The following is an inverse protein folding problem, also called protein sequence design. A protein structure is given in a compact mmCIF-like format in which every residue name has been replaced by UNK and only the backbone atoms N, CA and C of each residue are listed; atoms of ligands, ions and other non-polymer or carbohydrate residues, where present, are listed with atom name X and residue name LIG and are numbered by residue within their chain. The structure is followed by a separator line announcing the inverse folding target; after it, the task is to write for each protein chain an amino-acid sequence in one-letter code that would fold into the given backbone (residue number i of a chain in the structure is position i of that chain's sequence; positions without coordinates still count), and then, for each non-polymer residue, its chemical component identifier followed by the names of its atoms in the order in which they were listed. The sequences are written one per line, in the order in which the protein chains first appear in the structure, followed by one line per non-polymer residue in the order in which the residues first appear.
data_IF_602825960779
#
_entry.id   IF_602825960779
#
_cell.length_a   1.000
_cell.length_b   1.000
_cell.length_c   1.000
_cell.angle_alpha   90.00
_cell.angle_beta   90.00
_cell.angle_gamma   90.00
#
_symmetry.space_group_name_H-M   'P 1'
#
loop_
_entity.id
_entity.type
_entity.pdbx_description
1 polymer ?
#
# COMPACT_ATOMS: atom_id res chain seq x y z
N UNK A 1 -51.53 -42.13 14.34
CA UNK A 1 -50.94 -40.82 14.48
C UNK A 1 -49.68 -41.04 15.16
N UNK A 2 -48.69 -40.73 14.58
CA UNK A 2 -47.26 -40.78 15.36
C UNK A 2 -46.75 -39.66 16.32
N UNK A 3 -46.95 -40.26 17.69
CA UNK A 3 -46.45 -39.26 18.27
C UNK A 3 -45.24 -38.81 18.28
N UNK A 4 -44.94 -36.91 17.80
CA UNK A 4 -44.05 -36.48 17.96
C UNK A 4 -42.90 -36.07 19.17
N UNK A 5 -41.65 -36.75 18.79
CA UNK A 5 -40.88 -37.02 20.05
C UNK A 5 -40.36 -35.16 20.30
N UNK A 6 -40.57 -34.71 21.16
CA UNK A 6 -40.11 -33.21 21.83
C UNK A 6 -38.65 -33.44 21.60
N UNK A 7 -37.92 -32.55 20.35
CA UNK A 7 -36.84 -32.46 21.00
C UNK A 7 -36.09 -32.00 21.43
N UNK A 8 -35.27 -32.91 22.65
CA UNK A 8 -34.37 -31.99 24.00
C UNK A 8 -33.87 -30.97 23.40
N UNK A 9 -34.24 -29.67 24.58
CA UNK A 9 -33.41 -28.78 24.08
C UNK A 9 -32.14 -28.14 24.82
N UNK A 10 -30.86 -28.04 24.46
CA UNK A 10 -29.79 -28.01 24.74
C UNK A 10 -29.42 -27.04 26.25
N UNK A 11 -30.54 -26.31 26.69
CA UNK A 11 -30.70 -25.48 27.54
C UNK A 11 -30.61 -25.88 28.80
N UNK A 12 -31.41 -27.04 29.23
CA UNK A 12 -31.11 -27.41 30.78
C UNK A 12 -30.85 -28.37 31.07
N UNK A 13 -29.38 -28.86 30.46
CA UNK A 13 -28.56 -29.42 31.54
C UNK A 13 -27.37 -28.69 32.08
N UNK A 14 -28.00 -29.32 32.96
CA UNK A 14 -26.61 -28.37 34.00
C UNK A 14 -24.99 -28.26 33.86
N UNK A 15 -24.77 -27.09 32.91
CA UNK A 15 -23.47 -27.05 32.25
C UNK A 15 -22.81 -26.75 33.94
N UNK A 16 -22.31 -27.41 34.80
CA UNK A 16 -21.73 -27.17 35.90
C UNK A 16 -20.42 -27.95 35.57
N UNK A 17 -19.49 -27.28 34.88
CA UNK A 17 -18.20 -27.24 34.96
C UNK A 17 -17.66 -28.00 36.52
N UNK A 18 -16.80 -29.54 36.76
CA UNK A 18 -16.74 -29.86 37.68
C UNK A 18 -15.24 -30.20 37.73
N UNK A 19 -14.23 -29.60 38.45
CA UNK A 19 -12.99 -29.43 38.50
C UNK A 19 -12.35 -30.43 38.49
N UNK A 20 -13.12 -31.52 39.90
CA UNK A 20 -12.94 -32.79 39.88
C UNK A 20 -12.05 -33.62 39.32
N UNK A 21 -12.11 -33.64 38.12
CA UNK A 21 -11.40 -34.22 36.98
C UNK A 21 -10.66 -33.83 36.31
N UNK A 22 -9.63 -33.11 36.67
CA UNK A 22 -8.59 -32.32 36.39
C UNK A 22 -8.85 -31.50 35.02
N UNK A 23 -9.90 -31.45 34.74
CA UNK A 23 -10.02 -29.90 33.86
C UNK A 23 -10.05 -28.54 33.84
N UNK A 24 -9.53 -28.14 32.99
CA UNK A 24 -10.18 -26.11 32.87
C UNK A 24 -10.95 -25.66 31.52
N UNK A 25 -11.44 -24.92 31.60
CA UNK A 25 -12.17 -24.72 30.67
C UNK A 25 -11.07 -23.14 29.91
N UNK A 26 -10.99 -23.90 28.27
CA UNK A 26 -10.65 -22.71 27.57
C UNK A 26 -11.42 -22.54 26.13
N UNK A 27 -11.63 -21.23 25.59
CA UNK A 27 -12.43 -21.07 24.68
C UNK A 27 -13.92 -21.78 24.20
N UNK A 28 -14.67 -21.66 25.49
CA UNK A 28 -15.54 -22.99 25.45
C UNK A 28 -15.66 -24.00 25.69
N UNK A 29 -14.75 -24.94 25.30
CA UNK A 29 -14.47 -26.37 25.32
C UNK A 29 -13.66 -27.22 26.92
N UNK A 30 -13.85 -28.12 27.44
CA UNK A 30 -13.28 -28.25 28.44
C UNK A 30 -11.66 -29.22 28.00
N UNK A 31 -10.29 -28.82 28.10
CA UNK A 31 -9.59 -29.37 28.39
C UNK A 31 -8.56 -30.32 29.30
N UNK A 32 -8.42 -31.64 29.45
CA UNK A 32 -7.47 -31.69 30.39
C UNK A 32 -6.42 -31.48 31.13
N UNK A 33 -5.92 -31.28 31.87
CA UNK A 33 -4.96 -30.87 32.53
C UNK A 33 -3.41 -31.66 32.95
N UNK A 34 -3.92 -33.33 32.57
CA UNK A 34 -2.92 -33.86 32.78
C UNK A 34 -2.28 -34.56 31.35
N UNK A 35 -3.18 -34.75 30.10
CA UNK A 35 -2.74 -35.18 28.59
C UNK A 35 -3.19 -33.86 27.39
N UNK A 36 -3.61 -32.98 28.09
CA UNK A 36 -4.06 -31.64 27.36
C UNK A 36 -4.95 -31.75 26.30
N UNK A 37 -5.49 -32.83 26.26
CA UNK A 37 -6.85 -33.29 24.91
C UNK A 37 -7.56 -32.64 25.26
N UNK A 38 -8.10 -32.15 24.53
CA UNK A 38 -9.71 -31.14 23.96
C UNK A 38 -10.80 -32.30 24.08
N UNK A 39 -12.30 -31.50 25.20
CA UNK A 39 -13.82 -32.14 25.28
C UNK A 39 -14.32 -31.22 24.14
N UNK A 40 -14.75 -31.21 23.44
CA UNK A 40 -15.30 -30.41 22.50
C UNK A 40 -16.71 -30.14 23.23
N UNK A 41 -17.38 -30.69 24.35
CA UNK A 41 -18.83 -30.62 24.56
C UNK A 41 -18.58 -30.61 26.03
N UNK A 42 -18.81 -29.50 27.03
CA UNK A 42 -18.34 -29.19 28.02
C UNK A 42 -19.85 -29.99 29.14
N UNK A 43 -19.77 -31.02 29.36
CA UNK A 43 -20.74 -31.87 30.07
C UNK A 43 -19.41 -32.61 30.54
N UNK A 44 -20.23 -32.77 32.05
CA UNK A 44 -19.85 -33.59 33.36
C UNK A 44 -19.67 -35.44 32.77
N UNK A 45 -20.78 -35.78 32.01
CA UNK A 45 -20.40 -37.60 31.45
C UNK A 45 -18.85 -37.14 30.65
N UNK A 46 -18.57 -36.28 29.84
CA UNK A 46 -17.41 -36.13 28.53
C UNK A 46 -16.68 -36.51 29.60
N UNK A 47 -16.32 -35.52 30.73
CA UNK A 47 -15.13 -34.97 31.56
C UNK A 47 -14.92 -36.49 32.33
N UNK A 48 -15.68 -36.95 33.02
CA UNK A 48 -15.99 -38.30 33.45
C UNK A 48 -15.67 -39.91 32.50
N UNK A 49 -16.02 -39.94 31.52
CA UNK A 49 -15.66 -40.64 30.51
C UNK A 49 -13.84 -40.64 29.84
N UNK A 50 -13.54 -39.71 29.97
CA UNK A 50 -12.06 -39.07 29.39
C UNK A 50 -11.63 -39.56 30.71
N UNK A 51 -11.83 -39.45 31.93
CA UNK A 51 -11.08 -39.45 33.04
C UNK A 51 -11.19 -41.09 33.42
N UNK A 52 -12.25 -41.93 32.98
CA UNK A 52 -12.38 -43.00 33.21
C UNK A 52 -11.54 -44.07 32.16
N UNK A 53 -11.34 -43.53 31.09
CA UNK A 53 -10.72 -44.26 29.94
C UNK A 53 -9.26 -44.01 29.77
N UNK A 54 -8.99 -42.61 29.75
CA UNK A 54 -7.17 -42.45 30.01
C UNK A 54 -6.75 -41.81 31.31
N UNK A 55 -7.37 -41.81 32.41
CA UNK A 55 -6.57 -41.18 33.70
C UNK A 55 -7.18 -42.41 34.66
N UNK A 56 -7.95 -43.28 34.79
CA UNK A 56 -8.48 -44.02 35.78
C UNK A 56 -7.36 -44.95 36.57
N UNK A 57 -6.76 -45.38 35.46
CA UNK A 57 -5.09 -46.02 35.88
C UNK A 57 -4.10 -45.34 36.83
N UNK A 58 -4.42 -44.26 36.26
CA UNK A 58 -3.14 -42.97 36.25
C UNK A 58 -2.53 -42.99 38.37
N UNK A 59 -1.22 -42.57 38.57
CA UNK A 59 -1.21 -42.09 39.55
C UNK A 59 -2.27 -40.88 40.65
N UNK A 60 -2.89 -40.27 39.27
CA UNK A 60 -3.25 -39.20 40.05
C UNK A 60 -5.17 -39.76 40.57
N UNK A 61 -5.07 -41.15 40.15
CA UNK A 61 -6.42 -41.95 40.39
C UNK A 61 -6.74 -42.15 42.33
N UNK A 62 -5.69 -42.12 42.88
CA UNK A 62 -5.10 -42.83 44.34
C UNK A 62 -5.09 -41.30 45.08
N UNK A 63 -4.62 -40.27 44.99
CA UNK A 63 -4.76 -39.51 45.51
C UNK A 63 -5.82 -38.72 46.62
N UNK A 64 -5.24 -38.08 47.94
CA UNK A 64 -6.43 -37.39 48.33
C UNK A 64 -6.82 -35.82 47.67
N UNK A 65 -8.28 -35.84 48.20
CA UNK A 65 -8.92 -34.46 48.30
C UNK A 65 -8.18 -33.63 47.76
N UNK A 66 -7.27 -33.69 48.88
CA UNK A 66 -6.58 -32.43 49.34
C UNK A 66 -5.37 -32.31 48.17
N UNK A 67 -4.50 -33.50 47.90
CA UNK A 67 -3.48 -33.12 47.07
C UNK A 67 -3.98 -33.33 45.29
N UNK A 68 -5.07 -33.81 45.34
CA UNK A 68 -6.29 -33.40 43.88
C UNK A 68 -5.99 -31.60 43.96
N UNK A 69 -6.32 -30.80 44.74
CA UNK A 69 -6.53 -29.58 44.82
C UNK A 69 -5.34 -28.87 44.34
N UNK A 70 -4.29 -29.26 44.87
CA UNK A 70 -2.96 -28.65 44.93
C UNK A 70 -2.44 -28.85 43.11
N UNK A 71 -2.74 -30.24 43.22
CA UNK A 71 -2.32 -30.80 41.23
C UNK A 71 -2.78 -29.84 40.56
N UNK A 72 -4.34 -29.66 40.93
CA UNK A 72 -5.24 -28.72 39.52
C UNK A 72 -4.21 -27.54 39.49
N UNK A 73 -4.03 -27.10 41.07
CA UNK A 73 -3.54 -25.36 41.00
C UNK A 73 -2.59 -25.35 39.96
N UNK A 74 -1.53 -26.20 40.78
CA UNK A 74 0.02 -26.64 39.77
C UNK A 74 0.08 -26.70 38.28
N UNK A 75 -1.29 -27.66 37.89
CA UNK A 75 -0.86 -28.02 36.65
C UNK A 75 -1.93 -26.89 35.73
N UNK A 76 -2.93 -26.30 36.28
CA UNK A 76 -3.02 -24.79 35.57
C UNK A 76 -2.47 -24.29 35.72
N UNK A 77 -1.38 -23.64 36.48
CA UNK A 77 -0.57 -22.40 36.67
C UNK A 77 0.65 -22.78 35.60
N UNK A 78 1.12 -24.22 35.35
CA UNK A 78 1.92 -24.46 34.68
C UNK A 78 1.18 -24.19 32.97
N UNK A 79 -0.01 -24.40 32.56
CA UNK A 79 -0.50 -24.50 31.33
C UNK A 79 -0.78 -23.30 31.23
N UNK A 80 -0.98 -22.29 32.06
CA UNK A 80 -1.03 -21.07 32.20
C UNK A 80 0.07 -20.38 31.69
N UNK A 81 1.12 -20.55 32.35
CA UNK A 81 2.48 -20.03 32.44
C UNK A 81 3.37 -20.91 30.63
N UNK A 82 2.88 -21.11 30.17
CA UNK A 82 3.25 -21.89 28.67
C UNK A 82 2.53 -21.46 27.56
N UNK A 83 1.36 -20.91 27.67
CA UNK A 83 0.23 -19.94 26.59
C UNK A 83 0.82 -18.69 26.56
N UNK A 84 1.01 -18.33 27.91
CA UNK A 84 1.55 -16.83 28.22
C UNK A 84 2.79 -16.41 27.45
N UNK A 85 3.65 -17.36 27.22
CA UNK A 85 4.57 -17.23 26.73
C UNK A 85 4.74 -16.95 25.09
N UNK A 86 3.67 -17.89 24.42
CA UNK A 86 3.14 -18.05 22.95
C UNK A 86 2.50 -16.62 22.87
N UNK A 87 1.88 -16.43 23.81
CA UNK A 87 0.77 -14.80 23.70
C UNK A 87 1.82 -13.85 23.32
N UNK A 88 2.95 -13.60 24.41
CA UNK A 88 4.04 -12.78 24.67
C UNK A 88 4.86 -12.67 23.09
N UNK A 89 4.73 -14.04 22.61
CA UNK A 89 5.74 -13.83 21.22
C UNK A 89 4.65 -13.28 19.91
N UNK A 90 3.51 -13.84 20.25
CA UNK A 90 2.48 -13.13 19.27
C UNK A 90 2.71 -11.70 19.10
N UNK A 91 2.93 -10.92 20.50
CA UNK A 91 2.62 -9.34 20.76
C UNK A 91 3.63 -9.16 20.33
N UNK A 92 4.73 -8.98 20.57
CA UNK A 92 6.02 -8.74 20.16
C UNK A 92 6.14 -8.48 18.33
N UNK A 93 5.98 -9.55 18.10
CA UNK A 93 6.06 -10.14 16.61
C UNK A 93 5.05 -9.33 15.74
N UNK A 94 3.59 -8.79 16.37
CA UNK A 94 2.67 -8.00 16.07
C UNK A 94 3.49 -6.26 16.15
N UNK A 95 3.99 -6.06 17.10
CA UNK A 95 4.54 -4.65 17.24
C UNK A 95 5.59 -4.07 16.27
N UNK A 96 6.65 -5.44 16.00
CA UNK A 96 7.52 -5.15 14.99
C UNK A 96 6.57 -4.85 13.74
N UNK A 97 5.52 -5.49 13.38
CA UNK A 97 5.07 -5.99 12.17
C UNK A 97 4.60 -4.41 12.22
N UNK A 98 3.69 -3.85 13.11
CA UNK A 98 2.93 -2.42 12.90
C UNK A 98 3.93 -1.27 12.77
N UNK A 99 4.90 -1.07 13.64
CA UNK A 99 6.10 -0.44 13.47
C UNK A 99 6.39 0.01 12.04
N UNK A 100 7.25 -1.02 11.13
CA UNK A 100 7.25 -1.00 9.88
C UNK A 100 6.47 -0.85 8.86
N UNK A 101 5.16 -0.95 9.23
CA UNK A 101 4.02 -0.14 8.55
C UNK A 101 3.97 1.34 8.85
N UNK A 102 3.97 1.81 10.01
CA UNK A 102 3.79 2.92 10.38
C UNK A 102 5.32 4.02 9.61
N UNK A 103 6.64 3.19 9.71
CA UNK A 103 7.29 3.47 8.86
C UNK A 103 7.52 3.55 7.41
N UNK A 104 7.03 2.54 6.95
CA UNK A 104 6.66 2.32 5.38
C UNK A 104 5.11 3.40 4.51
N UNK A 105 4.73 4.28 5.62
CA UNK A 105 3.50 4.77 5.75
C UNK A 105 3.92 6.38 5.59
N UNK A 106 4.98 6.41 6.07
CA UNK A 106 5.39 8.07 6.05
C UNK A 106 6.48 8.03 5.14
N UNK A 107 7.17 7.16 4.65
CA UNK A 107 7.51 7.07 2.97
C UNK A 107 6.77 7.29 2.37
N UNK A 108 5.32 6.64 1.91
CA UNK A 108 4.88 6.77 0.91
C UNK A 108 4.14 8.17 1.03
N UNK A 109 3.73 8.71 2.42
CA UNK A 109 2.90 10.22 2.10
C UNK A 109 4.31 10.95 2.01
N UNK A 110 5.43 11.00 2.10
CA UNK A 110 6.41 11.95 1.68
C UNK A 110 7.04 11.34 0.22
N UNK A 111 6.16 10.88 -0.60
CA UNK A 111 6.87 10.41 -1.89
C UNK A 111 8.39 10.45 -1.98
N UNK A 112 8.77 9.62 -0.59
CA UNK A 112 10.11 8.92 -0.51
C UNK A 112 10.60 7.62 -1.04
N UNK A 113 11.43 7.65 -1.93
CA UNK A 113 11.93 6.07 -2.76
C UNK A 113 11.55 4.90 -1.79
N UNK A 114 11.41 3.84 -2.05
CA UNK A 114 11.70 2.60 -1.00
C UNK A 114 12.73 2.04 -0.64
N UNK A 115 13.71 2.23 -1.29
CA UNK A 115 15.09 2.62 -0.87
C UNK A 115 15.39 3.53 0.26
N UNK A 116 14.83 4.42 0.30
CA UNK A 116 15.25 5.28 1.62
C UNK A 116 14.84 4.26 2.98
N UNK A 117 14.12 3.35 3.25
CA UNK A 117 14.03 2.20 3.71
C UNK A 117 15.16 1.65 4.45
N UNK A 118 15.58 1.12 3.84
CA UNK A 118 17.16 0.86 4.00
C UNK A 118 18.04 1.37 4.89
N UNK A 119 18.06 2.95 4.03
CA UNK A 119 18.88 4.04 4.92
C UNK A 119 18.49 4.49 6.29
N UNK A 120 17.24 4.74 6.65
CA UNK A 120 16.19 4.41 7.58
C UNK A 120 16.56 3.54 8.77
N UNK A 121 16.45 2.19 8.39
CA UNK A 121 17.01 1.08 8.87
C UNK A 121 18.52 1.33 9.69
N UNK A 122 19.25 1.79 9.01
CA UNK A 122 20.66 2.12 8.79
C UNK A 122 21.10 3.13 10.17
N UNK A 123 19.90 4.39 10.08
CA UNK A 123 19.97 5.66 11.13
C UNK A 123 19.64 4.96 12.17
N UNK A 124 18.69 3.70 12.00
CA UNK A 124 17.63 3.36 13.80
C UNK A 124 18.84 2.77 14.15
N UNK A 125 19.75 1.97 13.74
CA UNK A 125 20.70 0.94 14.14
C UNK A 125 21.94 1.38 15.26
N UNK A 126 22.29 2.56 14.39
CA UNK A 126 23.38 3.15 14.85
C UNK A 126 23.21 4.42 16.16
N UNK A 127 21.83 4.69 16.27
CA UNK A 127 20.91 5.15 17.32
C UNK A 127 20.84 4.36 18.39
N UNK A 128 20.12 3.15 18.29
CA UNK A 128 20.41 2.05 19.17
C UNK A 128 21.43 1.54 19.72
N UNK A 129 22.68 1.31 19.19
CA UNK A 129 24.03 0.95 19.46
C UNK A 129 24.56 1.77 20.68
N UNK A 130 24.42 3.38 20.38
CA UNK A 130 24.70 4.51 21.15
C UNK A 130 23.95 4.62 22.25
N UNK A 131 22.78 4.54 22.15
CA UNK A 131 22.25 5.07 23.37
C UNK A 131 21.35 3.73 24.59
N UNK A 132 20.97 2.22 23.61
CA UNK A 132 20.53 1.47 24.17
C UNK A 132 20.81 -0.05 23.17
N UNK A 133 22.01 -0.42 23.42
CA UNK A 133 22.79 -1.55 22.70
C UNK A 133 21.81 -2.77 23.09
N UNK A 134 21.40 -3.01 24.62
CA UNK A 134 20.27 -4.01 24.73
C UNK A 134 19.40 -4.57 24.36
N UNK A 135 18.69 -3.35 23.54
CA UNK A 135 17.33 -3.86 22.80
C UNK A 135 17.79 -3.74 21.07
N UNK A 136 19.16 -3.94 20.72
CA UNK A 136 19.27 -4.16 18.99
C UNK A 136 18.48 -4.89 18.55
N UNK A 137 18.21 -6.24 19.02
CA UNK A 137 17.62 -7.42 18.69
C UNK A 137 16.21 -7.35 18.13
N UNK A 138 15.38 -6.33 19.43
CA UNK A 138 13.84 -6.08 19.00
C UNK A 138 13.76 -5.11 17.73
N UNK A 139 15.05 -4.18 17.18
CA UNK A 139 14.59 -3.10 16.26
C UNK A 139 15.44 -3.98 15.18
N UNK A 140 16.15 -4.64 14.99
CA UNK A 140 17.05 -5.42 14.23
C UNK A 140 15.69 -6.32 13.18
N UNK A 141 14.78 -6.74 14.18
CA UNK A 141 14.12 -7.64 13.37
C UNK A 141 12.96 -6.58 12.25
N UNK A 142 13.03 -5.76 12.61
CA UNK A 142 11.94 -4.45 11.83
C UNK A 142 12.81 -4.40 10.42
N UNK A 143 11.66 -5.40 9.80
CA UNK A 143 12.16 -5.21 8.33
C UNK A 143 11.61 -3.93 7.16
N UNK A 144 12.62 -3.36 6.33
CA UNK A 144 11.91 -1.82 5.91
C UNK A 144 12.68 -2.11 4.77
N UNK A 145 13.18 -3.87 4.11
CA UNK A 145 13.42 -3.45 2.47
C UNK A 145 13.00 -3.14 2.00
N UNK A 146 13.27 -2.67 0.29
CA UNK A 146 12.18 -1.80 -0.23
C UNK A 146 11.17 -2.99 -0.84
N UNK A 147 11.32 -4.00 -0.96
CA UNK A 147 10.28 -5.27 -1.19
C UNK A 147 9.17 -5.15 -0.08
N UNK A 148 9.50 -4.84 0.85
CA UNK A 148 8.87 -4.85 2.29
C UNK A 148 7.89 -3.58 2.54
N UNK A 149 8.60 -2.59 2.23
CA UNK A 149 8.22 -1.19 2.19
C UNK A 149 6.81 -1.28 0.93
N UNK A 150 7.03 -1.98 -0.13
CA UNK A 150 6.09 -1.59 -1.32
C UNK A 150 5.18 -2.79 -0.99
N UNK A 151 5.49 -3.93 -0.54
CA UNK A 151 3.79 -4.46 -0.09
C UNK A 151 3.52 -4.04 1.04
N UNK A 152 3.69 -3.29 1.90
CA UNK A 152 3.29 -2.59 3.32
C UNK A 152 2.02 -1.13 2.48
N UNK A 153 2.70 -0.69 1.67
CA UNK A 153 1.88 0.31 1.05
C UNK A 153 1.05 -0.31 0.53
N UNK A 154 1.07 -1.45 -0.71
CA UNK A 154 0.08 -1.51 -1.15
C UNK A 154 -1.04 -2.59 -0.35
N UNK A 155 -0.71 -3.31 0.47
CA UNK A 155 -1.73 -3.78 1.86
C UNK A 155 -2.40 -2.47 2.44
N UNK A 156 -1.57 -1.03 2.41
CA UNK A 156 -2.31 0.00 3.33
C UNK A 156 -3.85 0.58 1.93
N UNK A 157 -4.87 0.23 2.93
CA UNK A 157 -5.81 1.01 2.83
C UNK A 157 -5.76 2.48 2.66
N UNK A 158 -5.15 2.94 3.67
CA UNK A 158 -4.88 4.33 3.91
C UNK A 158 -4.54 5.25 2.74
N UNK A 159 -3.63 4.47 2.25
CA UNK A 159 -2.85 5.40 0.54
C UNK A 159 -4.04 5.63 -0.17
N UNK A 160 -4.94 4.78 -0.11
CA UNK A 160 -5.94 4.68 -1.28
C UNK A 160 -7.47 5.34 -0.64
N UNK A 161 -7.73 5.42 0.40
CA UNK A 161 -8.65 5.98 1.07
C UNK A 161 -7.98 7.52 1.46
N UNK A 162 -6.57 7.96 1.54
CA UNK A 162 -6.60 9.47 1.41
C UNK A 162 -6.61 9.96 -0.16
N UNK A 163 -6.31 9.17 -1.06
CA UNK A 163 -6.55 9.82 -2.68
C UNK A 163 -8.03 9.72 -3.00
N UNK A 164 -8.89 8.85 -2.03
CA UNK A 164 -10.64 8.87 -2.57
C UNK A 164 -11.01 10.01 -1.85
N UNK A 165 -10.63 10.37 -0.52
CA UNK A 165 -10.77 11.58 0.43
C UNK A 165 -10.90 12.86 0.23
N UNK A 166 -9.24 13.20 -0.55
CA UNK A 166 -9.18 14.31 -1.34
C UNK A 166 -10.05 14.30 -2.64
N UNK A 167 -10.54 13.28 -2.96
CA UNK A 167 -11.62 12.87 -4.73
C UNK A 167 -12.38 13.85 -4.43
N UNK A 168 -13.13 14.13 -2.90
CA UNK A 168 -14.40 14.25 -3.25
C UNK A 168 -14.76 15.81 -2.56
N UNK A 169 -13.81 16.69 -2.18
CA UNK A 169 -14.18 18.10 -1.40
C UNK A 169 -13.42 19.27 -2.50
N UNK A 170 -14.31 19.11 -4.00
CA UNK A 170 -13.23 19.94 -5.03
C UNK A 170 -14.57 20.80 -5.76
N UNK A 171 -14.91 21.77 -6.48
CA UNK A 171 -15.74 22.43 -7.35
C UNK A 171 -15.37 22.33 -8.47
N UNK A 172 -14.17 22.11 -9.05
CA UNK A 172 -13.93 21.74 -10.36
C UNK A 172 -12.72 20.64 -9.78
N UNK A 173 -12.44 20.31 -11.50
CA UNK A 173 -10.56 19.57 -11.37
C UNK A 173 -10.72 19.64 -13.08
N UNK A 174 -9.40 19.40 -13.61
CA UNK A 174 -8.91 19.17 -14.87
C UNK A 174 -7.59 18.05 -14.73
N UNK A 175 -7.88 17.01 -16.07
CA UNK A 175 -6.59 16.15 -16.13
C UNK A 175 -5.70 16.23 -16.78
N UNK A 176 -4.48 16.38 -16.92
CA UNK A 176 -3.21 15.84 -17.25
C UNK A 176 -2.89 14.28 -17.69
N UNK A 177 -3.04 14.07 -18.44
CA UNK A 177 -3.17 13.29 -19.26
C UNK A 177 -1.10 12.83 -20.32
N UNK A 178 -0.14 12.17 -19.83
CA UNK A 178 0.82 11.49 -20.19
C UNK A 178 1.09 10.37 -21.34
N UNK A 179 1.23 10.22 -21.94
CA UNK A 179 2.05 8.69 -22.53
C UNK A 179 3.47 8.44 -22.43
N UNK A 180 3.84 7.36 -22.17
CA UNK A 180 5.58 7.27 -21.64
C UNK A 180 5.73 6.18 -22.23
N UNK A 181 6.78 5.59 -22.60
CA UNK A 181 7.62 4.15 -22.84
C UNK A 181 8.42 4.13 -21.86
N UNK A 182 8.05 2.77 -21.10
CA UNK A 182 8.93 1.99 -20.14
C UNK A 182 9.90 1.57 -20.76
N UNK A 183 10.95 1.63 -20.11
CA UNK A 183 12.38 0.53 -20.53
C UNK A 183 11.98 -0.88 -21.14
N UNK A 184 10.93 -1.83 -20.58
CA UNK A 184 10.35 -2.70 -21.24
C UNK A 184 9.63 -2.99 -22.27
N UNK A 185 9.34 -1.56 -22.98
CA UNK A 185 8.64 -1.27 -24.15
C UNK A 185 7.08 -1.19 -24.14
N UNK A 186 6.89 -1.34 -22.72
CA UNK A 186 5.73 -1.17 -22.44
C UNK A 186 4.85 0.32 -22.05
N UNK A 187 3.82 0.80 -23.43
CA UNK A 187 3.54 2.23 -22.81
C UNK A 187 2.46 2.51 -21.31
N UNK A 188 3.19 3.43 -20.83
CA UNK A 188 2.54 3.79 -19.67
C UNK A 188 1.28 4.69 -19.56
N UNK A 189 0.60 4.89 -19.55
CA UNK A 189 -0.47 6.51 -19.39
C UNK A 189 -0.32 6.72 -17.65
N UNK A 190 0.26 7.79 -17.18
CA UNK A 190 0.75 9.14 -16.37
C UNK A 190 -0.95 9.74 -16.34
N UNK A 191 -1.89 9.71 -14.88
CA UNK A 191 -3.07 10.94 -15.14
C UNK A 191 -2.56 11.43 -14.05
N UNK A 192 -2.64 13.03 -14.18
CA UNK A 192 -2.28 14.03 -12.82
C UNK A 192 -4.32 14.40 -12.92
N UNK A 193 -4.01 14.57 -11.56
CA UNK A 193 -5.26 15.51 -11.41
C UNK A 193 -4.97 17.28 -10.22
N UNK A 194 -5.70 17.88 -11.02
CA UNK A 194 -5.70 19.81 -10.43
C UNK A 194 -6.79 19.76 -9.98
N UNK A 195 -6.93 20.14 -9.01
CA UNK A 195 -8.35 20.34 -8.36
C UNK A 195 -8.21 21.63 -7.51
N UNK A 196 -9.39 22.25 -7.23
CA UNK A 196 -9.65 23.52 -6.82
C UNK A 196 -10.60 23.62 -6.54
N UNK A 197 -11.04 23.68 -4.88
CA UNK A 197 -12.02 24.21 -3.73
C UNK A 197 -12.63 25.44 -3.75
N UNK A 198 -13.81 25.09 -3.01
CA UNK A 198 -14.77 26.11 -2.87
C UNK A 198 -13.85 27.44 -2.27
N UNK A 199 -12.70 27.22 -1.08
CA UNK A 199 -11.99 28.29 -0.69
C UNK A 199 -10.59 28.62 -1.93
N UNK A 200 -10.85 28.00 -3.18
CA UNK A 200 -9.91 28.70 -4.31
C UNK A 200 -8.57 28.12 -4.12
N UNK A 201 -8.54 26.95 -3.09
CA UNK A 201 -7.21 26.36 -2.97
C UNK A 201 -6.71 25.50 -4.29
N UNK A 202 -5.48 25.43 -4.69
CA UNK A 202 -5.09 24.51 -6.27
C UNK A 202 -4.65 23.51 -5.50
N UNK A 203 -4.74 22.31 -5.58
CA UNK A 203 -4.04 20.59 -5.59
C UNK A 203 -3.98 20.13 -6.85
N UNK A 204 -2.55 19.82 -7.02
CA UNK A 204 -2.48 18.69 -7.69
C UNK A 204 -1.52 17.78 -7.67
N UNK A 205 -2.10 16.56 -7.79
CA UNK A 205 -1.65 15.44 -7.12
C UNK A 205 -1.74 14.06 -8.37
N UNK A 206 -0.11 13.37 -8.24
CA UNK A 206 -0.50 12.07 -9.09
C UNK A 206 -1.76 11.00 -9.01
N UNK A 207 -2.55 11.24 -9.89
CA UNK A 207 -3.67 9.77 -9.80
C UNK A 207 -3.52 8.50 -9.76
N UNK A 208 -3.10 8.44 -11.13
CA UNK A 208 -2.64 6.71 -11.01
C UNK A 208 -1.43 6.75 -12.53
N UNK A 209 -0.73 5.43 -12.54
CA UNK A 209 0.11 5.17 -13.78
C UNK A 209 -0.79 3.82 -13.91
N UNK A 210 -1.47 4.20 -15.47
CA UNK A 210 -1.89 2.55 -15.93
C UNK A 210 -1.29 2.39 -17.19
N UNK A 211 -0.84 0.95 -17.03
CA UNK A 211 -0.23 0.49 -18.42
C UNK A 211 -0.93 0.07 -19.49
N UNK A 212 -0.92 0.26 -20.17
CA UNK A 212 -1.19 0.27 -21.84
C UNK A 212 -0.66 -1.26 -22.33
N UNK A 213 -1.65 -1.80 -22.94
CA UNK A 213 -1.37 -3.26 -23.27
C UNK A 213 -1.44 -3.23 -24.26
N UNK A 214 -0.92 -3.91 -25.40
CA UNK A 214 -0.74 -4.20 -26.44
C UNK A 214 -0.59 -2.86 -27.68
N UNK A 215 -2.02 -2.29 -27.28
CA UNK A 215 -1.98 -0.75 -28.76
C UNK A 215 -2.36 0.67 -27.66
N UNK A 216 -1.58 1.70 -28.07
CA UNK A 216 -1.60 3.21 -27.63
C UNK A 216 -3.08 3.81 -28.50
N UNK A 217 -3.90 3.27 -29.20
CA UNK A 217 -5.23 4.22 -29.42
C UNK A 217 -5.39 5.12 -28.32
N UNK A 218 -6.54 6.15 -29.16
CA UNK A 218 -7.10 7.24 -28.39
C UNK A 218 -8.12 6.53 -27.22
N UNK A 219 -8.67 5.47 -28.43
CA UNK A 219 -9.86 4.54 -27.37
C UNK A 219 -9.14 3.72 -26.04
N UNK A 220 -7.94 3.12 -26.00
CA UNK A 220 -7.47 2.22 -25.54
C UNK A 220 -6.83 3.42 -24.03
N UNK A 221 -6.33 4.72 -23.95
CA UNK A 221 -6.13 5.91 -23.61
C UNK A 221 -7.56 6.57 -22.78
N UNK A 222 -8.64 6.59 -23.82
CA UNK A 222 -10.36 6.96 -23.13
C UNK A 222 -10.18 5.94 -22.13
N UNK A 223 -10.57 4.69 -22.50
CA UNK A 223 -10.69 3.35 -21.63
C UNK A 223 -10.45 3.39 -20.39
N UNK A 224 -9.37 3.60 -20.35
CA UNK A 224 -7.86 3.71 -19.22
C UNK A 224 -8.43 4.76 -18.30
N UNK A 225 -9.04 6.10 -18.87
CA UNK A 225 -9.04 7.34 -17.84
C UNK A 225 -10.35 7.25 -17.72
N UNK A 226 -11.42 6.61 -17.83
CA UNK A 226 -12.58 6.10 -17.73
C UNK A 226 -12.72 5.19 -16.44
N UNK A 227 -11.79 3.85 -16.56
CA UNK A 227 -11.77 3.45 -15.60
C UNK A 227 -10.73 4.58 -14.47
N UNK A 228 -9.79 4.57 -14.58
CA UNK A 228 -9.71 5.62 -13.40
C UNK A 228 -10.32 6.30 -12.35
N UNK A 229 -10.93 7.74 -13.36
CA UNK A 229 -12.24 8.10 -12.94
C UNK A 229 -13.15 7.34 -12.17
N UNK A 230 -13.87 6.19 -12.52
CA UNK A 230 -14.99 5.28 -11.70
C UNK A 230 -14.48 5.06 -10.41
N UNK A 231 -12.66 4.09 -10.31
CA UNK A 231 -12.16 3.61 -9.69
C UNK A 231 -11.88 5.21 -8.18
N UNK A 232 -11.80 6.32 -8.68
CA UNK A 232 -11.27 7.04 -7.84
C UNK A 232 -13.05 8.00 -7.65
N UNK A 233 -14.22 7.71 -7.89
CA UNK A 233 -15.34 7.83 -7.75
C UNK A 233 -15.38 9.38 -8.14
N UNK A 234 -14.86 9.68 -9.34
CA UNK A 234 -14.53 11.37 -9.40
C UNK A 234 -15.84 11.74 -11.10
N UNK A 235 -16.45 12.88 -9.85
CA UNK A 235 -17.62 13.12 -11.00
C UNK A 235 -17.36 14.34 -12.16
N UNK A 236 -17.54 13.29 -13.42
CA UNK A 236 -17.43 13.44 -14.53
C UNK A 236 -18.35 15.50 -14.75
N UNK A 237 -19.28 16.08 -14.07
CA UNK A 237 -20.33 16.76 -14.65
C UNK A 237 -19.24 18.10 -14.10
N UNK A 238 -17.49 17.86 -13.23
CA UNK A 238 -17.07 18.92 -12.75
C UNK A 238 -15.72 18.56 -13.55
N UNK A 239 -15.53 18.12 -14.47
CA UNK A 239 -14.25 18.21 -15.16
C UNK A 239 -14.24 19.24 -16.24
N UNK A 240 -13.29 20.62 -16.52
CA UNK A 240 -13.17 21.69 -16.62
C UNK A 240 -12.31 21.45 -17.55
N UNK A 241 -10.81 20.70 -18.03
CA UNK A 241 -10.46 20.36 -18.99
C UNK A 241 -9.28 19.54 -18.93
N UNK A 242 -8.52 19.37 -20.25
CA UNK A 242 -7.70 17.98 -20.26
C UNK A 242 -6.81 18.43 -20.85
N UNK A 243 -5.66 17.89 -20.65
CA UNK A 243 -4.59 18.36 -20.82
C UNK A 243 -3.69 17.31 -21.38
N UNK A 244 -2.75 17.41 -22.79
CA UNK A 244 -2.33 16.25 -23.52
C UNK A 244 -1.36 16.56 -23.87
N UNK A 245 -0.16 15.81 -24.84
CA UNK A 245 1.00 15.94 -25.16
C UNK A 245 1.23 16.30 -26.41
N UNK A 246 -0.47 16.52 -27.27
CA UNK A 246 -0.48 16.84 -28.50
C UNK A 246 -0.33 15.18 -29.86
N UNK A 247 -0.15 14.13 -29.15
CA UNK A 247 -0.25 13.01 -29.59
C UNK A 247 -1.46 12.55 -30.73
N UNK A 248 -1.49 12.25 -31.64
CA UNK A 248 -2.81 12.13 -32.96
C UNK A 248 -3.56 11.23 -32.18
N UNK A 249 -2.95 9.91 -31.10
CA UNK A 249 -4.00 9.53 -30.35
C UNK A 249 -4.39 10.07 -28.99
N UNK A 250 -4.43 11.30 -28.80
CA UNK A 250 -4.65 12.18 -27.42
C UNK A 250 -5.50 13.18 -27.82
N UNK A 251 -5.54 14.09 -29.32
CA UNK A 251 -5.91 14.92 -29.68
C UNK A 251 -6.90 14.66 -30.79
N UNK A 252 -6.70 13.59 -31.50
CA UNK A 252 -7.15 13.51 -32.95
C UNK A 252 -8.94 13.61 -32.83
N UNK A 253 -9.43 14.36 -33.62
CA UNK A 253 -10.38 14.72 -33.89
C UNK A 253 -12.11 13.97 -33.27
N UNK A 254 -11.86 12.81 -34.33
CA UNK A 254 -12.61 11.48 -34.37
C UNK A 254 -12.23 10.25 -33.34
N UNK A 255 -10.82 10.12 -33.24
CA UNK A 255 -10.75 8.89 -31.95
C UNK A 255 -9.64 9.42 -31.27
N UNK A 256 -9.30 10.55 -31.14
CA UNK A 256 -8.38 10.83 -30.05
C UNK A 256 -8.94 10.69 -28.24
N UNK A 257 -8.08 10.46 -27.45
CA UNK A 257 -8.94 10.20 -25.94
C UNK A 257 -9.11 11.44 -25.70
N UNK A 258 -8.72 12.57 -26.16
CA UNK A 258 -9.76 13.84 -25.24
C UNK A 258 -10.97 13.95 -25.62
N UNK A 259 -10.73 13.82 -27.38
CA UNK A 259 -11.87 14.47 -28.06
C UNK A 259 -13.21 12.84 -27.41
N UNK A 260 -12.70 11.63 -27.30
CA UNK A 260 -13.98 10.49 -27.08
C UNK A 260 -14.37 11.27 -25.35
N UNK A 261 -13.63 11.43 -24.61
CA UNK A 261 -13.99 12.25 -23.24
C UNK A 261 -15.20 13.14 -23.14
N UNK A 262 -14.55 13.94 -24.09
CA UNK A 262 -15.59 15.24 -24.09
C UNK A 262 -16.71 14.88 -24.46
N UNK A 263 -17.22 14.33 -25.61
CA UNK A 263 -18.25 13.53 -26.30
C UNK A 263 -18.87 12.38 -24.91
N UNK A 264 -18.21 12.18 -24.29
CA UNK A 264 -18.69 11.06 -23.31
C UNK A 264 -19.63 11.66 -22.03
N UNK A 265 -18.93 12.72 -21.57
CA UNK A 265 -19.54 14.18 -21.19
C UNK A 265 -20.48 15.06 -21.32
N UNK A 266 -20.62 15.00 -22.72
CA UNK A 266 -21.66 15.81 -23.59
C UNK A 266 -22.65 14.96 -23.04
N UNK A 267 -21.95 13.47 -23.94
CA UNK A 267 -23.56 12.89 -23.66
C UNK A 267 -24.04 12.42 -22.40
N UNK A 268 -23.70 12.50 -20.94
CA UNK A 268 -23.98 12.48 -20.02
C UNK A 268 -24.35 13.74 -19.47
N UNK A 269 -24.79 14.33 -20.27
CA UNK A 269 -25.33 15.96 -20.19
C UNK A 269 -24.78 17.06 -19.10
N UNK A 270 -23.35 17.12 -19.37
CA UNK A 270 -22.47 18.02 -18.84
C UNK A 270 -22.25 19.37 -19.54
N UNK A 271 -22.95 20.48 -18.83
CA UNK A 271 -23.14 21.70 -19.38
C UNK A 271 -22.51 22.71 -19.76
N UNK A 272 -20.96 22.54 -18.87
CA UNK A 272 -19.82 23.66 -19.49
C UNK A 272 -19.06 22.99 -20.23
N UNK A 273 -18.09 23.84 -21.18
CA UNK A 273 -17.53 23.57 -22.26
C UNK A 273 -16.42 22.78 -21.55
N UNK A 274 -15.63 21.98 -21.90
CA UNK A 274 -14.67 21.13 -21.34
C UNK A 274 -13.15 21.31 -21.93
N UNK A 275 -12.31 21.46 -21.61
CA UNK A 275 -11.27 22.40 -22.61
C UNK A 275 -10.56 21.67 -22.91
N UNK A 276 -9.64 21.23 -24.00
CA UNK A 276 -8.60 20.78 -24.51
C UNK A 276 -7.31 21.08 -24.64
N UNK A 277 -6.43 21.34 -23.92
CA UNK A 277 -5.40 22.16 -23.79
C UNK A 277 -3.78 21.27 -24.07
N UNK A 278 -3.08 21.95 -24.70
CA UNK A 278 -2.32 20.70 -25.82
C UNK A 278 -0.68 21.42 -24.32
N UNK A 279 -0.10 20.37 -24.12
CA UNK A 279 1.16 20.80 -22.87
C UNK A 279 1.74 22.33 -23.32
N UNK A 280 2.00 22.67 -23.08
CA UNK A 280 2.82 23.96 -22.95
C UNK A 280 4.44 23.76 -23.49
N UNK A 281 4.82 22.61 -22.15
CA UNK A 281 6.40 22.15 -22.24
C UNK A 281 6.26 21.25 -23.94
N UNK A 282 5.78 20.66 -24.12
CA UNK A 282 5.63 19.61 -25.57
C UNK A 282 5.78 20.85 -26.65
N UNK A 283 4.75 21.99 -26.91
CA UNK A 283 4.57 22.93 -27.47
C UNK A 283 5.91 23.81 -27.28
N UNK A 284 6.77 24.07 -26.56
CA UNK A 284 7.98 24.79 -26.38
C UNK A 284 8.90 23.88 -27.14
N UNK A 285 8.90 22.57 -26.84
CA UNK A 285 9.93 21.53 -27.54
C UNK A 285 10.01 21.68 -28.91
N UNK A 286 8.72 21.75 -29.26
CA UNK A 286 8.31 21.94 -31.02
C UNK A 286 8.92 23.19 -31.53
N UNK A 287 8.39 23.95 -30.93
CA UNK A 287 8.79 25.41 -31.32
C UNK A 287 9.96 25.30 -30.94
N UNK A 288 11.32 25.19 -30.08
CA UNK A 288 12.66 24.81 -30.44
C UNK A 288 13.17 24.04 -31.51
N UNK A 289 12.43 22.98 -32.19
CA UNK A 289 12.69 22.23 -33.46
C UNK A 289 12.84 23.19 -34.95
N UNK A 290 11.63 23.94 -34.40
CA UNK A 290 11.46 24.99 -35.67
C UNK A 290 11.84 25.76 -35.58
N UNK A 291 12.33 26.85 -34.75
CA UNK A 291 13.02 27.61 -34.60
C UNK A 291 14.73 27.25 -35.66
N UNK A 292 14.90 27.63 -36.35
CA UNK A 292 15.92 26.88 -37.55
C UNK A 292 17.71 27.23 -36.69
N UNK A 293 17.95 26.97 -35.69
CA UNK A 293 18.37 27.17 -34.55
C UNK A 293 19.75 26.34 -35.02
N UNK A 294 19.51 25.36 -35.69
CA UNK A 294 20.43 24.11 -35.75
C UNK A 294 21.44 24.91 -35.41
N UNK A 295 22.29 25.53 -36.06
CA UNK A 295 23.77 25.74 -36.24
C UNK A 295 24.22 26.16 -35.06
N UNK A 296 23.30 27.10 -34.05
CA UNK A 296 23.82 27.89 -32.72
C UNK A 296 23.80 26.58 -31.91
N UNK A 297 22.37 25.81 -31.69
CA UNK A 297 22.54 24.63 -30.30
C UNK A 297 23.74 23.41 -31.27
N UNK A 298 24.15 23.46 -32.68
CA UNK A 298 25.10 22.01 -32.96
C UNK A 298 26.59 22.91 -32.54
N UNK A 299 27.07 24.17 -32.11
CA UNK A 299 28.41 24.53 -31.45
C UNK A 299 27.34 24.60 -29.99
N UNK A 300 26.43 24.88 -29.52
CA UNK A 300 26.33 24.94 -28.02
C UNK A 300 26.58 23.04 -27.83
N UNK A 301 26.13 22.24 -28.16
CA UNK A 301 26.06 20.55 -28.10
C UNK A 301 27.67 20.35 -28.55
N UNK A 302 28.62 20.81 -29.27
CA UNK A 302 29.63 20.43 -29.33
C UNK A 302 30.79 21.13 -28.18
N UNK A 303 30.30 22.32 -27.71
CA UNK A 303 30.79 22.73 -26.23
C UNK A 303 30.59 21.56 -25.37
N UNK A 304 29.02 21.75 -24.83
CA UNK A 304 28.55 21.02 -23.80
C UNK A 304 29.61 19.61 -23.86
N UNK A 305 29.70 19.32 -24.89
CA UNK A 305 29.97 17.03 -25.04
C UNK A 305 32.03 17.52 -24.77
N UNK A 306 32.48 18.70 -25.23
CA UNK A 306 33.71 18.89 -24.82
C UNK A 306 34.25 19.34 -23.17
N UNK A 307 32.86 20.08 -22.60
CA UNK A 307 33.07 20.55 -21.31
C UNK A 307 32.57 18.62 -20.57
N UNK A 308 32.09 17.90 -20.84
CA UNK A 308 32.01 16.76 -20.16
C UNK A 308 32.51 15.52 -20.54
N UNK A 309 33.32 15.19 -21.80
CA UNK A 309 34.07 14.62 -22.26
C UNK A 309 35.29 14.68 -21.67
N UNK A 310 35.56 15.45 -20.65
CA UNK A 310 36.89 15.49 -19.53
C UNK A 310 36.45 15.81 -18.19
N UNK A 311 36.44 14.83 -17.08
CA UNK A 311 36.75 15.26 -16.03
C UNK A 311 36.80 16.13 -15.04
N UNK A 312 38.10 16.88 -15.31
CA UNK A 312 38.65 18.06 -15.21
C UNK A 312 37.57 19.42 -15.52
N UNK A 313 37.10 19.23 -17.18
CA UNK A 313 36.40 20.23 -17.22
C UNK A 313 35.15 20.57 -16.98
N UNK A 314 34.68 19.30 -16.45
CA UNK A 314 33.45 19.28 -15.87
C UNK A 314 33.72 19.72 -14.30
N UNK A 315 34.59 19.50 -13.26
CA UNK A 315 34.47 19.91 -12.23
C UNK A 315 34.52 21.44 -12.50
N UNK A 316 35.23 21.87 -13.29
CA UNK A 316 35.47 23.28 -13.13
C UNK A 316 34.55 23.98 -13.66
N UNK A 317 33.93 23.48 -14.16
CA UNK A 317 32.34 23.91 -14.80
C UNK A 317 31.25 24.11 -13.86
N UNK A 318 31.33 23.22 -13.21
CA UNK A 318 30.41 22.97 -11.78
C UNK A 318 30.71 23.78 -10.68
N UNK A 319 31.97 24.41 -10.45
CA UNK A 319 32.74 24.89 -9.86
C UNK A 319 31.97 26.38 -10.08
N UNK A 320 31.56 26.69 -11.51
CA UNK A 320 31.82 27.74 -12.03
C UNK A 320 30.03 27.99 -11.98
N UNK A 321 29.25 26.94 -11.99
CA UNK A 321 27.61 27.42 -12.23
C UNK A 321 27.02 27.21 -10.49
N UNK A 322 28.12 26.55 -9.80
CA UNK A 322 27.84 27.10 -8.25
C UNK A 322 27.51 28.58 -7.84
N UNK A 323 28.64 29.63 -8.36
CA UNK A 323 28.60 30.78 -7.93
C UNK A 323 27.17 31.11 -8.49
N UNK A 324 26.57 30.71 -9.74
CA UNK A 324 24.96 31.39 -10.40
C UNK A 324 23.93 30.28 -10.24
N UNK A 325 23.47 30.06 -9.14
CA UNK A 325 22.34 29.58 -8.38
C UNK A 325 21.47 28.92 -9.10
N UNK A 326 21.88 28.17 -9.87
CA UNK A 326 21.33 27.10 -11.27
C UNK A 326 21.72 25.71 -11.15
N UNK A 327 20.99 25.08 -10.31
CA UNK A 327 21.40 23.54 -10.53
C UNK A 327 21.12 22.66 -11.95
N UNK A 328 22.05 22.05 -12.10
CA UNK A 328 22.04 21.25 -13.53
C UNK A 328 22.03 21.54 -15.27
N UNK A 329 22.86 21.74 -15.71
CA UNK A 329 22.49 21.19 -17.04
C UNK A 329 22.54 19.96 -17.57
N UNK A 330 21.04 19.49 -17.43
CA UNK A 330 20.76 18.27 -18.01
C UNK A 330 20.97 17.89 -19.42
N UNK A 331 21.56 16.88 -19.60
CA UNK A 331 21.91 16.29 -20.90
C UNK A 331 20.63 16.65 -22.06
N UNK A 332 20.92 17.18 -22.91
CA UNK A 332 19.79 17.50 -23.90
C UNK A 332 19.56 15.71 -24.78
N UNK A 333 18.89 15.49 -24.16
CA UNK A 333 18.05 13.65 -25.06
C UNK A 333 17.01 14.33 -25.23
N UNK A 334 16.96 13.96 -27.03
CA UNK A 334 16.11 14.61 -27.72
C UNK A 334 14.81 13.75 -27.34
N UNK A 335 13.49 14.53 -27.12
CA UNK A 335 12.24 14.16 -26.95
C UNK A 335 12.03 13.52 -28.52
N UNK A 336 12.48 12.13 -28.24
CA UNK A 336 11.63 11.50 -29.67
C UNK A 336 9.83 11.72 -29.64
N UNK A 337 9.71 12.33 -30.72
CA UNK A 337 8.40 12.48 -31.36
C UNK A 337 7.89 11.45 -32.04
N UNK A 338 7.27 10.38 -31.59
CA UNK A 338 6.80 9.03 -32.69
C UNK A 338 6.12 10.33 -33.36
N UNK A 339 6.02 10.16 -34.61
CA UNK A 339 5.17 10.74 -35.36
C UNK A 339 4.45 10.07 -36.04
#
# INVERSE_FOLDING_TARGET
MSAIVKKRKVDLECRAFNPEYFFTERFGQAQCLICLKTVAVLKEYNMRRHWETQHQASSFASISAAERKEAIVKLSGNLQKSTSLFRKQTTEADKVTRASYEVSRLLARRMKPFTDGDFIKECIMVVIDSLCPGKRSAFESVSLLPRTVCRRIEMSDSVNDSLKTCCSNFDAFSLALDESTDMKDTAQLAIFIRRVTAALQVYEEFLQLVPLHGTTTGQDIFDAVLQCVKQHSLDLSRLMCVTTDGAPAMTGKKKGAASLLVRHCEAAGHTQPIHKVHCIIHQESLCSKSANLTDVMSVVVKVVNSILSRSLNHRQFQALTDEVTHTMVTCFTSVRSAG
#
